data_IF_856512061884
#
_entry.id   IF_856512061884
#
_cell.length_a   1.000
_cell.length_b   1.000
_cell.length_c   1.000
_cell.angle_alpha   90.00
_cell.angle_beta   90.00
_cell.angle_gamma   90.00
#
_symmetry.space_group_name_H-M   'P 1'
#
loop_
_entity.id
_entity.type
_entity.pdbx_description
1 polymer ?
#
# COMPACT_ATOMS: atom_id res chain seq x y z
N UNK A 1 -12.62 2.25 -2.43
CA UNK A 1 -12.91 1.73 -4.16
C UNK A 1 -13.77 1.03 -3.69
N UNK A 2 -14.68 0.61 -4.66
CA UNK A 2 -15.77 -0.66 -4.57
C UNK A 2 -15.74 -1.56 -6.26
N UNK A 3 -14.67 -2.26 -6.49
CA UNK A 3 -13.92 -2.37 -7.46
C UNK A 3 -15.29 -3.82 -8.06
N UNK A 4 -15.98 -3.75 -9.12
CA UNK A 4 -16.90 -4.46 -9.36
C UNK A 4 -16.19 -6.42 -9.63
N UNK A 5 -17.05 -7.07 -8.72
CA UNK A 5 -16.05 -8.46 -8.48
C UNK A 5 -15.20 -8.21 -7.93
N UNK A 6 -14.74 -7.57 -6.58
CA UNK A 6 -13.94 -7.59 -5.43
C UNK A 6 -14.76 -9.13 -4.62
N UNK A 7 -13.40 -9.71 -4.57
CA UNK A 7 -13.80 -10.79 -3.40
C UNK A 7 -13.43 -10.94 -1.79
N UNK A 8 -13.02 -9.18 -1.88
CA UNK A 8 -12.96 -8.75 -0.54
C UNK A 8 -13.59 -7.70 -0.30
N UNK A 9 -15.01 -7.59 -0.57
CA UNK A 9 -15.88 -6.43 -0.27
C UNK A 9 -16.30 -5.91 1.31
N UNK A 10 -16.17 -7.21 1.80
CA UNK A 10 -15.50 -7.29 3.38
C UNK A 10 -15.38 -5.51 3.75
N UNK A 11 -14.26 -5.46 3.26
CA UNK A 11 -12.74 -4.72 3.29
C UNK A 11 -13.42 -3.43 3.44
N UNK A 12 -14.70 -2.99 2.69
CA UNK A 12 -15.14 -2.32 2.06
C UNK A 12 -15.46 -1.05 3.35
N UNK A 13 -16.01 -1.45 3.93
CA UNK A 13 -16.65 -0.78 5.13
C UNK A 13 -15.62 0.04 6.15
N UNK A 14 -15.36 1.34 5.81
CA UNK A 14 -14.39 2.05 6.97
C UNK A 14 -14.51 1.81 8.38
N UNK A 15 -15.72 1.35 8.98
CA UNK A 15 -15.58 0.86 10.39
C UNK A 15 -15.89 -0.41 10.64
N UNK A 16 -15.70 -1.16 9.52
CA UNK A 16 -14.84 -2.59 9.57
C UNK A 16 -13.96 -3.09 10.25
N UNK A 17 -13.52 -4.28 10.70
CA UNK A 17 -12.39 -4.93 10.85
C UNK A 17 -12.11 -4.70 12.39
N UNK A 18 -11.08 -4.51 13.52
CA UNK A 18 -10.26 -4.76 14.12
C UNK A 18 -9.41 -3.55 14.33
N UNK A 19 -8.90 -2.61 15.61
CA UNK A 19 -8.29 -1.39 16.15
C UNK A 19 -7.08 -2.25 15.64
N UNK A 20 -5.80 -1.59 14.43
CA UNK A 20 -4.65 -2.04 14.45
C UNK A 20 -3.62 -1.69 15.77
N UNK A 21 -3.63 -2.11 17.07
CA UNK A 21 -3.38 -1.36 18.12
C UNK A 21 -1.91 -2.47 18.37
N UNK A 22 -1.13 -2.35 19.78
CA UNK A 22 0.02 -2.63 19.90
C UNK A 22 -0.20 -3.90 19.75
N UNK A 23 -1.10 -4.80 20.05
CA UNK A 23 -0.34 -6.17 20.42
C UNK A 23 -0.70 -6.62 18.59
N UNK A 24 -1.57 -6.26 17.53
CA UNK A 24 -1.60 -6.68 16.38
C UNK A 24 -0.76 -6.24 16.22
N UNK A 25 0.01 -5.23 16.17
CA UNK A 25 1.68 -4.63 15.37
C UNK A 25 2.70 -6.05 15.86
N UNK A 26 2.67 -6.37 17.39
CA UNK A 26 3.82 -7.47 17.98
C UNK A 26 3.45 -9.22 17.08
N UNK A 27 2.17 -9.01 16.93
CA UNK A 27 1.93 -10.29 15.91
C UNK A 27 2.06 -10.49 14.67
N UNK A 28 1.84 -9.10 13.93
CA UNK A 28 2.24 -8.99 12.56
C UNK A 28 4.29 -8.87 12.46
N UNK A 29 5.12 -8.90 13.52
CA UNK A 29 6.35 -8.13 13.66
C UNK A 29 6.83 -9.66 13.72
N UNK A 30 6.30 -10.75 14.58
CA UNK A 30 6.84 -11.98 15.09
C UNK A 30 6.09 -12.75 13.83
N UNK A 31 5.49 -12.39 13.00
CA UNK A 31 5.57 -13.39 11.41
C UNK A 31 6.87 -12.93 10.94
N UNK A 32 7.10 -11.46 10.67
CA UNK A 32 8.19 -11.17 9.62
C UNK A 32 9.22 -11.55 10.24
N UNK A 33 9.32 -12.11 11.51
CA UNK A 33 10.47 -12.79 11.98
C UNK A 33 10.71 -13.90 11.36
N UNK A 34 10.24 -14.39 10.79
CA UNK A 34 10.74 -15.67 10.32
C UNK A 34 11.13 -16.19 9.17
N UNK A 35 12.43 -16.93 9.13
CA UNK A 35 13.34 -16.77 8.51
C UNK A 35 12.80 -16.43 6.58
N UNK A 36 11.55 -17.38 6.55
CA UNK A 36 11.39 -17.67 5.02
C UNK A 36 10.62 -16.55 4.57
N UNK A 37 10.27 -15.69 5.51
CA UNK A 37 9.97 -14.56 4.88
C UNK A 37 10.07 -13.55 4.09
N UNK A 38 10.47 -12.58 2.86
CA UNK A 38 11.31 -12.12 2.57
C UNK A 38 10.34 -11.34 1.92
N UNK A 39 9.02 -10.96 1.95
CA UNK A 39 8.39 -10.07 1.52
C UNK A 39 6.88 -9.66 2.65
N UNK A 40 6.94 -8.26 2.50
CA UNK A 40 5.78 -7.89 3.22
C UNK A 40 4.51 -6.65 2.06
N UNK A 41 3.57 -7.50 1.74
CA UNK A 41 2.49 -7.20 1.31
C UNK A 41 1.49 -6.48 2.00
N UNK A 42 1.02 -5.26 1.54
CA UNK A 42 0.51 -4.02 2.32
C UNK A 42 -0.98 -4.33 1.24
N UNK A 43 -2.25 -4.48 1.59
CA UNK A 43 -3.19 -4.81 0.80
C UNK A 43 -4.70 -4.77 1.64
N UNK A 44 -5.56 -4.97 0.91
CA UNK A 44 -6.93 -4.78 2.20
C UNK A 44 -8.43 -3.65 1.28
N UNK A 45 -8.75 -2.80 1.82
CA UNK A 45 -9.70 -2.25 1.06
C UNK A 45 -8.82 -0.84 0.50
N UNK A 46 -8.09 -0.52 0.47
CA UNK A 46 -7.27 1.21 -0.13
C UNK A 46 -6.50 1.35 1.13
N UNK A 47 -5.25 0.79 0.94
CA UNK A 47 -4.17 1.12 2.12
C UNK A 47 -3.74 3.06 1.64
N UNK A 48 -3.87 3.63 0.15
CA UNK A 48 -3.62 4.44 0.15
C UNK A 48 -4.81 5.38 0.49
N UNK A 49 -5.58 5.12 0.65
CA UNK A 49 -6.84 6.11 1.78
C UNK A 49 -6.45 7.06 2.53
N UNK A 50 -6.65 8.49 2.55
CA UNK A 50 -5.83 9.31 3.10
C UNK A 50 -5.97 9.24 4.76
N UNK A 51 -7.05 8.21 5.44
CA UNK A 51 -7.22 8.37 6.46
C UNK A 51 -6.01 7.13 7.07
N UNK A 52 -5.20 6.15 6.56
CA UNK A 52 -5.08 5.32 6.58
C UNK A 52 -2.81 5.84 6.52
N UNK A 53 -2.50 7.18 6.32
CA UNK A 53 -1.39 7.52 5.77
C UNK A 53 -1.09 7.48 6.51
N UNK A 54 -1.21 7.99 8.09
CA UNK A 54 -0.63 8.61 8.95
C UNK A 54 -0.16 7.21 9.49
N UNK A 55 -0.78 6.47 9.99
CA UNK A 55 -0.52 4.81 10.31
C UNK A 55 0.24 3.65 9.54
N UNK A 56 -0.14 4.11 8.40
CA UNK A 56 0.49 2.98 7.29
C UNK A 56 2.20 3.79 7.49
N UNK A 57 2.30 5.30 7.19
CA UNK A 57 3.91 5.88 6.95
C UNK A 57 4.38 5.32 8.41
N UNK A 58 3.93 5.26 9.79
CA UNK A 58 4.25 4.68 11.13
C UNK A 58 4.92 3.06 10.71
N UNK A 59 4.07 2.21 10.39
CA UNK A 59 4.34 1.07 10.53
C UNK A 59 5.57 0.87 9.44
N UNK A 60 5.33 1.45 8.38
CA UNK A 60 6.19 0.85 7.40
C UNK A 60 7.61 1.80 8.04
N UNK A 61 8.01 2.73 8.40
CA UNK A 61 8.88 3.39 9.26
C UNK A 61 9.35 1.93 10.37
N UNK A 62 8.48 1.68 10.82
CA UNK A 62 8.86 0.49 12.17
C UNK A 62 9.46 -0.44 11.72
N UNK A 63 8.67 -1.01 10.20
CA UNK A 63 9.10 -2.56 9.72
C UNK A 63 10.55 -2.61 9.07
N UNK A 64 10.63 -0.88 8.23
CA UNK A 64 12.05 -0.82 7.65
C UNK A 64 13.40 -1.22 8.42
N UNK A 65 12.73 -0.31 9.80
CA UNK A 65 14.07 -0.39 10.98
C UNK A 65 14.11 -2.13 11.79
N UNK A 66 13.32 -2.27 12.17
CA UNK A 66 13.72 -3.86 12.09
C UNK A 66 13.71 -4.99 11.35
N UNK A 67 13.19 -4.49 9.97
CA UNK A 67 13.73 -5.64 9.03
C UNK A 67 13.79 -5.01 7.81
N UNK A 68 15.40 -4.37 7.73
CA UNK A 68 15.62 -3.72 6.34
C UNK A 68 15.77 -4.36 5.30
N UNK A 69 15.85 -5.54 5.02
CA UNK A 69 15.89 -6.38 3.97
C UNK A 69 15.05 -6.52 3.57
N UNK A 70 13.53 -6.68 4.25
CA UNK A 70 12.19 -7.01 3.83
C UNK A 70 12.24 -6.52 2.44
N UNK A 71 11.40 -6.63 1.66
CA UNK A 71 10.83 -5.89 0.53
C UNK A 71 9.23 -5.71 0.67
N UNK A 72 8.90 -4.49 0.58
CA UNK A 72 7.71 -3.98 0.86
C UNK A 72 6.79 -3.93 -0.44
N UNK A 73 5.66 -4.44 -0.65
CA UNK A 73 4.77 -4.25 -1.65
C UNK A 73 3.79 -3.68 -1.18
N UNK A 74 3.26 -3.27 -2.29
CA UNK A 74 2.15 -2.48 -1.59
C UNK A 74 0.97 -2.24 -3.05
N UNK A 75 -0.47 -2.52 -2.77
CA UNK A 75 -0.99 -2.38 -4.10
C UNK A 75 -2.66 -1.44 -3.60
N UNK A 76 -2.54 -0.59 -4.80
CA UNK A 76 -3.88 0.54 -4.52
C UNK A 76 -4.57 0.19 -6.10
N UNK A 77 -5.71 0.69 -5.59
CA UNK A 77 -6.04 1.23 -6.76
C UNK A 77 -5.91 2.35 -7.33
N UNK A 78 -5.32 2.96 -7.02
CA UNK A 78 -4.80 4.51 -7.84
C UNK A 78 -4.29 3.94 -8.42
N UNK A 79 -3.91 5.00 -9.69
CA UNK A 79 -3.12 4.97 -10.91
C UNK A 79 -2.22 5.39 -10.76
N UNK A 80 -0.69 5.06 -10.73
CA UNK A 80 0.46 5.84 -10.38
C UNK A 80 0.96 7.67 -10.89
N UNK A 81 0.43 7.52 -11.81
CA UNK A 81 0.36 9.03 -12.12
C UNK A 81 -0.80 10.05 -11.35
N UNK A 82 -2.22 9.33 -10.48
CA UNK A 82 -2.54 10.15 -9.99
C UNK A 82 -2.09 10.60 -8.77
N UNK A 83 -1.62 9.26 -8.10
CA UNK A 83 -0.64 9.68 -7.15
C UNK A 83 0.45 10.60 -6.87
N UNK A 84 1.25 10.63 -8.21
CA UNK A 84 1.88 11.51 -8.78
C UNK A 84 1.33 13.38 -8.87
N UNK A 85 0.85 13.21 -9.49
CA UNK A 85 0.04 14.55 -9.82
C UNK A 85 -0.85 15.32 -8.62
N UNK A 86 -1.28 14.17 -7.38
CA UNK A 86 -1.67 14.69 -5.96
C UNK A 86 -0.78 15.33 -5.15
N UNK A 87 0.45 14.43 -5.26
CA UNK A 87 1.62 14.47 -4.63
C UNK A 87 2.08 15.99 -5.10
N UNK A 88 2.00 16.56 -5.91
CA UNK A 88 2.25 17.68 -6.82
C UNK A 88 1.35 19.00 -6.40
N UNK A 89 0.32 18.69 -6.43
CA UNK A 89 -0.81 19.94 -6.24
C UNK A 89 -1.03 19.79 -4.87
N UNK A 90 -0.96 19.17 -4.04
CA UNK A 90 -0.94 19.27 -2.67
C UNK A 90 0.46 20.13 -1.91
N UNK A 91 1.38 19.84 -2.49
CA UNK A 91 2.87 20.81 -2.44
C UNK A 91 2.69 22.11 -2.72
N UNK A 92 1.67 22.20 -3.58
CA UNK A 92 1.76 24.12 -4.43
C UNK A 92 0.43 24.65 -3.39
N UNK A 93 -0.69 23.46 -3.20
CA UNK A 93 -1.99 24.52 -2.57
C UNK A 93 -1.84 24.36 -1.19
N UNK A 94 -1.42 23.18 -0.42
CA UNK A 94 -1.36 23.04 0.89
C UNK A 94 0.25 22.59 1.18
N UNK A 95 0.95 23.65 1.29
CA UNK A 95 2.60 23.59 1.67
C UNK A 95 2.60 23.21 3.14
N UNK A 96 2.14 23.76 4.00
CA UNK A 96 1.65 23.47 5.56
C UNK A 96 1.00 22.45 5.77
N UNK A 97 0.64 21.83 5.29
CA UNK A 97 0.26 20.49 5.42
C UNK A 97 1.17 18.94 4.85
N UNK A 98 0.97 18.24 5.91
CA UNK A 98 2.24 17.12 5.87
C UNK A 98 1.50 16.33 5.13
N UNK A 99 0.51 16.07 4.22
CA UNK A 99 -0.12 15.37 4.03
C UNK A 99 0.86 14.78 2.07
N UNK A 100 1.54 15.76 1.53
CA UNK A 100 1.94 15.88 0.80
C UNK A 100 3.75 14.39 0.49
N UNK A 101 3.94 14.96 1.83
CA UNK A 101 5.44 14.65 2.57
C UNK A 101 5.13 13.27 3.22
N UNK A 102 3.55 12.69 4.05
CA UNK A 102 3.29 11.65 4.14
C UNK A 102 3.54 10.19 2.92
N UNK A 103 2.18 10.69 1.95
CA UNK A 103 2.37 10.01 1.01
C UNK A 103 3.38 9.59 0.14
N UNK A 104 4.23 10.69 0.01
CA UNK A 104 5.75 10.43 -0.36
C UNK A 104 6.40 9.67 0.10
N UNK A 105 6.20 9.73 1.56
CA UNK A 105 7.31 9.24 2.87
C UNK A 105 6.41 7.87 2.51
N UNK A 106 5.38 7.69 2.35
CA UNK A 106 4.96 5.46 2.33
C UNK A 106 5.40 5.21 0.81
N UNK A 107 5.57 6.14 -0.28
CA UNK A 107 5.81 5.79 -1.28
C UNK A 107 7.48 5.49 -1.55
N UNK A 108 8.15 6.23 -0.75
CA UNK A 108 9.51 5.83 -0.63
C UNK A 108 10.13 4.64 0.11
N UNK A 109 9.42 4.03 1.05
CA UNK A 109 9.70 2.59 1.86
C UNK A 109 9.15 1.60 1.30
N UNK A 110 8.22 1.64 -0.24
CA UNK A 110 7.60 0.95 -0.67
C UNK A 110 8.56 0.24 -1.80
N UNK A 111 8.85 -0.67 -2.26
CA UNK A 111 10.10 -1.37 -3.32
C UNK A 111 9.16 -1.65 -4.75
N UNK A 112 8.01 -2.01 -4.85
CA UNK A 112 6.97 -2.88 -5.79
C UNK A 112 6.13 -2.01 -5.28
N UNK A 113 5.04 -1.22 -5.86
CA UNK A 113 3.76 -0.53 -6.16
C UNK A 113 3.03 -1.20 -7.11
N UNK A 114 1.77 -2.00 -7.36
CA UNK A 114 0.82 -3.03 -7.71
C UNK A 114 -0.03 -1.39 -7.77
N UNK A 115 -0.10 -0.66 -9.19
CA UNK A 115 -1.11 0.09 -8.81
C UNK A 115 -2.08 0.24 -10.09
N UNK A 116 -3.06 1.20 -9.80
CA UNK A 116 -4.68 0.59 -10.62
C UNK A 116 -5.62 0.21 -10.34
N UNK A 117 -6.80 0.67 -11.10
CA UNK A 117 -8.23 -0.50 -10.50
C UNK A 117 -8.43 -1.40 -10.95
N UNK A 118 -8.54 -2.63 -9.67
CA UNK A 118 -8.74 -4.26 -10.80
C UNK A 118 -9.96 -3.86 -11.69
N UNK A 119 -9.87 -4.48 -13.36
CA UNK A 119 -11.04 -4.15 -13.94
C UNK A 119 -11.31 -5.48 -14.31
N UNK A 120 -12.37 -5.93 -14.36
CA UNK A 120 -13.42 -7.41 -13.89
C UNK A 120 -12.84 -8.55 -15.56
N UNK A 121 -12.73 -7.33 -16.79
CA UNK A 121 -13.05 -7.46 -18.24
C UNK A 121 -11.82 -7.31 -18.32
N UNK A 122 -11.04 -7.39 -17.87
CA UNK A 122 -9.05 -7.74 -18.09
C UNK A 122 -8.67 -8.77 -17.09
N UNK A 123 -9.40 -9.14 -15.97
CA UNK A 123 -9.20 -10.08 -15.57
C UNK A 123 -8.13 -11.03 -16.28
N UNK A 124 -7.13 -11.88 -16.07
CA UNK A 124 -6.22 -12.87 -16.43
C UNK A 124 -5.87 -13.07 -15.29
N UNK A 125 -5.74 -14.53 -15.03
CA UNK A 125 -5.28 -15.08 -13.63
C UNK A 125 -3.83 -15.70 -14.07
N UNK A 126 -3.55 -16.27 -15.39
CA UNK A 126 -1.83 -16.21 -15.86
C UNK A 126 -1.07 -15.21 -15.16
N UNK A 127 -1.68 -13.54 -14.76
CA UNK A 127 -0.68 -12.52 -14.73
C UNK A 127 -0.04 -13.21 -13.31
N UNK A 128 1.35 -12.72 -13.23
CA UNK A 128 2.07 -13.07 -11.58
C UNK A 128 1.57 -11.19 -10.93
N UNK A 129 1.14 -11.42 -9.88
CA UNK A 129 0.97 -10.60 -9.02
C UNK A 129 0.18 -9.31 -9.18
N UNK A 130 -0.74 -9.20 -10.42
CA UNK A 130 -1.99 -8.45 -10.42
C UNK A 130 -3.01 -9.28 -10.65
N UNK A 131 -4.05 -8.90 -10.57
CA UNK A 131 -5.78 -8.98 -10.85
C UNK A 131 -6.27 -9.07 -12.44
N UNK A 132 -5.65 -7.92 -12.88
CA UNK A 132 -5.83 -7.33 -14.13
C UNK A 132 -5.15 -6.60 -14.64
N UNK A 133 -5.33 -6.81 -16.45
CA UNK A 133 -4.04 -6.05 -17.14
C UNK A 133 -3.43 -4.81 -17.44
N UNK A 134 -4.24 -3.97 -17.09
CA UNK A 134 -4.51 -2.57 -16.78
C UNK A 134 -3.76 -2.23 -15.80
N UNK A 135 -3.50 -3.01 -14.43
CA UNK A 135 -3.00 -2.65 -13.78
C UNK A 135 -1.17 -2.81 -13.52
N UNK A 136 -0.29 -1.65 -13.27
CA UNK A 136 1.03 -1.22 -13.10
C UNK A 136 2.04 -2.29 -11.98
N UNK A 137 2.70 -3.11 -12.57
CA UNK A 137 3.56 -3.20 -11.41
C UNK A 137 5.24 -2.05 -11.60
N UNK A 138 5.38 -1.10 -10.30
CA UNK A 138 6.17 -0.19 -10.47
C UNK A 138 7.22 -0.63 -9.63
N UNK A 139 8.61 -0.67 -9.92
CA UNK A 139 10.01 -0.71 -8.93
C UNK A 139 10.06 0.47 -8.69
N UNK A 140 9.84 0.91 -7.16
CA UNK A 140 10.30 2.36 -6.72
C UNK A 140 11.45 2.39 -6.05
N UNK A 141 11.76 1.32 -5.70
CA UNK A 141 12.68 1.14 -4.76
C UNK A 141 14.01 -0.18 -4.89
N UNK A 142 15.04 -0.15 -5.28
CA UNK A 142 15.97 -1.32 -5.39
C UNK A 142 16.65 -1.90 -4.04
N UNK A 143 15.79 -1.35 -2.90
CA UNK A 143 16.50 -1.80 -1.77
C UNK A 143 17.80 -1.73 -1.16
N UNK A 144 18.60 -0.68 -1.37
CA UNK A 144 20.14 -0.63 -1.15
C UNK A 144 20.17 -0.33 0.20
#
# INVERSE_FOLDING_TARGET
>A
LHCKGCFNSETWDFKGGQEFDLAAKETLFSLLEKPYVHRFSVLGGEPLERCNWEGLNNLLIDVKKKFPKLQIWLYTGYEYSFLMQLIDEWRIKWPKFNDAYLLESILEKVNILVAGPFVEEEKDRSLAFKGSRNQEIIELNNGE
#
